data_IF_569769815884
#
_entry.id   IF_569769815884
#
_cell.length_a   1.000
_cell.length_b   1.000
_cell.length_c   1.000
_cell.angle_alpha   90.00
_cell.angle_beta   90.00
_cell.angle_gamma   90.00
#
_symmetry.space_group_name_H-M   'P 1'
#
loop_
_entity.id
_entity.type
_entity.pdbx_description
1 polymer ?
#
# COMPACT_ATOMS: atom_id res chain seq x y z
N UNK A 1 -4.13 -30.08 -22.46
CA UNK A 1 -5.88 -29.90 -21.71
C UNK A 1 -5.72 -29.19 -20.66
N UNK A 2 -6.07 -27.74 -21.11
CA UNK A 2 -6.41 -26.53 -20.49
C UNK A 2 -6.87 -26.83 -19.07
N UNK A 3 -6.24 -26.74 -17.98
CA UNK A 3 -6.56 -26.51 -16.75
C UNK A 3 -8.11 -25.63 -16.50
N UNK A 4 -9.12 -25.97 -16.35
CA UNK A 4 -10.47 -24.96 -16.21
C UNK A 4 -10.00 -24.34 -14.81
N UNK A 5 -9.58 -22.86 -15.16
CA UNK A 5 -9.46 -21.93 -14.05
C UNK A 5 -10.78 -22.22 -12.79
N UNK A 6 -10.44 -22.74 -11.68
CA UNK A 6 -11.96 -22.33 -10.59
C UNK A 6 -11.98 -20.89 -10.66
N UNK A 7 -13.43 -20.63 -11.02
CA UNK A 7 -13.55 -18.94 -10.46
C UNK A 7 -13.60 -18.97 -8.69
N UNK A 8 -12.76 -17.87 -8.50
CA UNK A 8 -13.00 -17.46 -7.30
C UNK A 8 -14.72 -16.94 -6.85
N UNK A 9 -15.05 -17.06 -5.95
CA UNK A 9 -16.34 -16.12 -5.53
C UNK A 9 -16.23 -15.19 -4.73
N UNK A 10 -16.27 -13.53 -5.89
CA UNK A 10 -15.89 -12.44 -4.97
C UNK A 10 -17.01 -11.91 -4.72
N UNK A 11 -17.66 -11.01 -4.01
CA UNK A 11 -18.27 -10.57 -3.14
C UNK A 11 -17.81 -9.03 -3.09
N UNK A 12 -18.67 -8.12 -3.48
CA UNK A 12 -18.52 -6.25 -3.79
C UNK A 12 -18.96 -5.83 -2.20
N UNK A 13 -18.14 -5.28 -1.51
CA UNK A 13 -19.15 -4.96 -0.12
C UNK A 13 -18.49 -3.03 -0.87
N UNK A 14 -19.70 -2.83 -0.82
CA UNK A 14 -19.43 -0.67 -0.68
C UNK A 14 -19.05 -0.55 0.74
N UNK A 15 -18.09 0.65 0.92
CA UNK A 15 -17.63 0.68 1.98
C UNK A 15 -16.21 1.79 2.18
N UNK A 16 -16.44 2.74 2.98
CA UNK A 16 -15.29 4.00 3.34
C UNK A 16 -14.63 3.82 3.83
N UNK A 17 -12.55 3.32 4.24
CA UNK A 17 -12.11 2.73 5.37
C UNK A 17 -11.97 3.67 6.22
N UNK A 18 -12.53 5.18 6.07
CA UNK A 18 -12.46 5.92 7.28
C UNK A 18 -13.79 5.99 8.22
N UNK A 19 -14.51 5.03 7.67
CA UNK A 19 -15.62 5.08 8.84
C UNK A 19 -16.25 3.35 8.90
N UNK A 20 -15.43 3.14 10.86
CA UNK A 20 -15.39 2.39 11.50
C UNK A 20 -16.19 0.98 11.35
N UNK A 21 -17.53 1.37 11.09
CA UNK A 21 -18.55 0.67 10.84
C UNK A 21 -18.13 -0.57 9.51
N UNK A 22 -18.09 0.78 8.49
CA UNK A 22 -18.02 -0.04 7.18
C UNK A 22 -16.91 -1.18 7.37
N UNK A 23 -15.62 -0.67 7.78
CA UNK A 23 -14.71 -1.59 8.05
C UNK A 23 -14.76 -2.90 9.03
N UNK A 24 -15.86 -2.37 9.98
CA UNK A 24 -16.06 -4.38 11.26
C UNK A 24 -17.07 -4.43 10.10
N UNK A 25 -18.09 -4.04 9.70
CA UNK A 25 -18.94 -4.62 8.50
C UNK A 25 -18.46 -5.95 7.67
N UNK A 26 -17.44 -5.08 7.01
CA UNK A 26 -16.71 -5.91 5.75
C UNK A 26 -16.16 -7.09 6.43
N UNK A 27 -15.86 -7.43 7.41
CA UNK A 27 -14.60 -8.08 8.27
C UNK A 27 -15.48 -9.29 8.97
N UNK A 28 -16.86 -9.42 8.87
CA UNK A 28 -17.77 -10.40 9.36
C UNK A 28 -17.61 -11.92 8.54
N UNK A 29 -16.65 -12.42 9.06
CA UNK A 29 -16.94 -13.95 9.36
C UNK A 29 -15.43 -14.08 8.01
N UNK A 30 -14.28 -12.72 8.47
CA UNK A 30 -13.04 -13.04 7.41
C UNK A 30 -12.42 -13.70 8.35
N UNK A 31 -11.29 -14.60 7.70
CA UNK A 31 -10.11 -15.40 8.29
C UNK A 31 -9.03 -14.23 8.66
N UNK A 32 -8.62 -14.01 7.21
CA UNK A 32 -7.42 -13.03 6.73
C UNK A 32 -7.75 -11.62 6.00
N UNK A 33 -7.00 -10.74 6.27
CA UNK A 33 -7.75 -9.13 5.52
C UNK A 33 -5.87 -8.82 4.67
N UNK A 34 -6.19 -8.75 3.73
CA UNK A 34 -5.47 -7.97 2.94
C UNK A 34 -5.61 -6.51 2.83
N UNK A 35 -4.92 -5.67 3.56
CA UNK A 35 -5.37 -4.21 3.75
C UNK A 35 -4.25 -3.76 2.76
N UNK A 36 -4.74 -3.31 1.22
CA UNK A 36 -4.49 -2.32 0.33
C UNK A 36 -4.93 -1.44 -0.07
N UNK A 37 -6.16 -0.50 1.25
CA UNK A 37 -6.46 0.72 0.26
C UNK A 37 -5.66 1.84 1.02
N UNK A 38 -5.65 2.85 -0.09
CA UNK A 38 -5.44 3.93 0.16
C UNK A 38 -5.24 4.89 -1.08
N UNK A 39 -5.05 5.83 -0.58
CA UNK A 39 -4.68 7.36 -1.59
C UNK A 39 -3.00 7.50 -1.94
N UNK A 40 -2.65 7.34 -3.26
CA UNK A 40 -1.73 7.25 -3.18
C UNK A 40 -1.34 8.27 -4.37
N UNK A 41 -0.35 9.61 -3.52
CA UNK A 41 -0.27 10.96 -4.45
C UNK A 41 0.84 11.13 -3.80
N UNK A 42 1.70 11.45 -5.24
CA UNK A 42 2.79 11.48 -5.67
C UNK A 42 3.23 13.11 -6.51
N UNK A 43 1.97 13.62 -6.73
CA UNK A 43 2.04 14.99 -7.41
C UNK A 43 1.29 16.02 -6.30
N UNK A 44 0.85 16.30 -5.31
CA UNK A 44 0.23 17.07 -4.45
C UNK A 44 -0.53 17.42 -4.81
N UNK A 45 -1.54 16.47 -5.39
CA UNK A 45 -3.22 16.86 -5.54
C UNK A 45 -4.43 16.50 -4.97
N UNK A 46 -3.80 15.82 -3.77
CA UNK A 46 -4.92 15.74 -2.91
C UNK A 46 -4.62 16.66 -1.51
N UNK A 47 -5.47 16.91 -1.10
CA UNK A 47 -5.20 17.26 0.80
C UNK A 47 -5.15 16.18 1.51
N UNK A 48 -3.89 16.81 2.61
CA UNK A 48 -3.12 16.53 2.98
C UNK A 48 -3.84 15.41 4.22
N UNK A 49 -4.78 16.51 4.58
CA UNK A 49 -5.81 15.81 5.61
C UNK A 49 -6.70 14.77 5.05
N UNK A 50 -6.90 14.85 3.85
CA UNK A 50 -7.62 13.55 3.09
C UNK A 50 -6.79 12.17 3.41
N UNK A 51 -5.30 12.71 2.93
CA UNK A 51 -4.68 11.03 2.64
C UNK A 51 -4.00 10.85 4.17
N UNK A 52 -4.17 11.49 5.09
CA UNK A 52 -3.94 11.24 6.41
C UNK A 52 -5.16 10.37 7.07
N UNK A 53 -6.66 10.96 6.74
CA UNK A 53 -8.03 10.46 7.09
C UNK A 53 -7.83 8.73 6.41
N UNK A 54 -7.52 8.83 5.00
CA UNK A 54 -7.82 7.30 4.49
C UNK A 54 -6.58 6.40 5.17
N UNK A 55 -5.30 7.20 4.95
CA UNK A 55 -3.66 5.96 5.37
C UNK A 55 -3.91 5.91 6.41
N UNK A 56 -4.47 6.76 7.48
CA UNK A 56 -3.49 6.59 8.49
C UNK A 56 -5.07 6.27 9.87
N UNK A 57 -5.66 7.00 9.69
CA UNK A 57 -7.02 6.42 10.28
C UNK A 57 -7.59 5.51 9.87
N UNK A 58 -7.56 5.26 8.62
CA UNK A 58 -8.43 4.06 7.82
C UNK A 58 -7.78 2.77 8.12
N UNK A 59 -6.28 3.03 8.22
CA UNK A 59 -5.51 1.71 8.77
C UNK A 59 -5.73 1.21 10.39
N UNK A 60 -6.06 2.59 11.04
CA UNK A 60 -5.70 2.19 12.60
C UNK A 60 -7.47 1.73 12.55
N UNK A 61 -8.37 1.86 11.61
CA UNK A 61 -9.68 1.09 11.76
C UNK A 61 -9.84 -0.31 11.64
N UNK A 62 -9.10 -0.72 10.15
CA UNK A 62 -8.49 -2.17 10.03
C UNK A 62 -7.82 -2.49 11.21
N UNK A 63 -7.00 -2.03 12.15
CA UNK A 63 -6.42 -3.05 13.40
C UNK A 63 -7.05 -2.99 14.49
N UNK A 64 -8.21 -2.01 14.42
CA UNK A 64 -9.28 -2.15 15.56
C UNK A 64 -10.33 -3.03 15.24
N UNK A 65 -10.64 -3.03 14.06
CA UNK A 65 -11.66 -4.55 13.43
C UNK A 65 -11.12 -5.33 13.70
N UNK A 66 -10.09 -5.95 13.23
CA UNK A 66 -9.28 -6.97 13.36
C UNK A 66 -9.13 -7.28 14.61
N UNK A 67 -8.79 -6.54 15.70
CA UNK A 67 -8.99 -7.06 16.94
C UNK A 67 -10.70 -7.02 17.53
N UNK A 68 -11.26 -6.37 17.13
CA UNK A 68 -12.65 -6.30 17.59
C UNK A 68 -13.56 -7.54 17.57
N UNK A 69 -12.61 -8.14 15.88
CA UNK A 69 -13.66 -9.10 15.31
C UNK A 69 -13.16 -10.71 15.70
N UNK A 70 -11.97 -10.21 15.72
CA UNK A 70 -11.12 -11.87 15.94
C UNK A 70 -9.85 -12.52 14.94
N UNK A 71 -9.68 -11.37 13.99
CA UNK A 71 -9.32 -11.76 12.75
C UNK A 71 -7.50 -11.72 13.24
N UNK A 72 -7.09 -12.83 12.75
CA UNK A 72 -5.90 -13.19 12.99
C UNK A 72 -4.62 -12.76 12.25
N UNK A 73 -4.85 -12.73 10.82
CA UNK A 73 -4.26 -12.57 10.37
C UNK A 73 -4.35 -10.85 9.38
N UNK A 74 -3.12 -10.20 9.58
CA UNK A 74 -3.18 -8.92 8.72
C UNK A 74 -1.96 -8.52 7.84
N UNK A 75 -2.32 -8.45 6.36
CA UNK A 75 -1.41 -8.49 5.55
C UNK A 75 -1.62 -6.87 5.00
N UNK A 76 -0.66 -5.96 5.66
CA UNK A 76 -0.55 -4.33 4.83
C UNK A 76 0.12 -4.36 3.72
N UNK A 77 -0.30 -3.42 2.78
CA UNK A 77 0.46 -3.39 1.69
C UNK A 77 0.76 -1.90 1.82
N UNK A 78 2.02 -1.86 2.46
CA UNK A 78 3.34 -0.57 2.77
C UNK A 78 3.62 -0.67 1.27
N UNK A 79 4.71 0.47 1.01
CA UNK A 79 5.24 1.31 0.09
C UNK A 79 7.30 1.19 0.65
N UNK A 80 7.76 1.15 -0.80
CA UNK A 80 9.36 1.44 -0.92
C UNK A 80 9.17 2.90 -0.49
N UNK A 81 7.90 3.81 -0.94
CA UNK A 81 8.48 5.34 0.07
C UNK A 81 8.73 5.71 1.09
N UNK A 82 8.45 4.06 2.27
CA UNK A 82 8.35 4.54 3.38
C UNK A 82 9.57 4.27 4.11
N UNK A 83 10.75 4.15 3.20
CA UNK A 83 12.17 3.50 3.28
C UNK A 83 12.87 5.06 2.49
N UNK A 84 12.82 5.72 1.77
CA UNK A 84 13.11 7.21 1.25
C UNK A 84 12.77 8.42 1.09
N UNK A 85 13.15 9.26 0.74
CA UNK A 85 14.43 9.45 -0.10
C UNK A 85 15.65 9.33 0.79
N UNK A 86 16.53 8.48 1.22
CA UNK A 86 17.84 8.89 1.35
C UNK A 86 18.12 10.31 1.89
N UNK A 87 18.82 10.65 2.86
CA UNK A 87 19.21 12.11 3.23
C UNK A 87 20.01 12.60 2.45
N UNK A 88 21.24 11.35 2.74
CA UNK A 88 22.92 11.51 1.78
C UNK A 88 22.57 11.44 0.27
N UNK A 89 21.41 10.83 -0.01
CA UNK A 89 21.55 10.97 -1.82
C UNK A 89 22.21 9.53 -2.22
N UNK A 90 22.37 8.80 -1.56
CA UNK A 90 22.96 7.48 -1.86
C UNK A 90 22.13 6.43 -2.34
N UNK A 91 22.58 5.59 -3.06
CA UNK A 91 22.23 5.13 -4.18
C UNK A 91 21.36 3.70 -3.36
N UNK A 92 20.51 3.17 -3.16
CA UNK A 92 20.20 1.92 -2.79
C UNK A 92 19.91 1.07 -3.43
N UNK A 93 21.03 0.15 -3.59
CA UNK A 93 20.96 -0.78 -4.22
C UNK A 93 20.62 -2.21 -3.07
N UNK A 94 19.74 -2.91 -3.95
CA UNK A 94 19.16 -4.88 -3.59
C UNK A 94 19.19 -4.48 -1.70
N UNK A 95 18.56 -3.68 -1.57
CA UNK A 95 18.39 -3.92 0.30
C UNK A 95 17.51 -4.59 0.43
N UNK A 96 17.41 -4.92 1.59
CA UNK A 96 16.42 -6.08 2.43
C UNK A 96 15.39 -5.05 3.32
N UNK A 97 15.15 -5.57 4.09
CA UNK A 97 13.96 -5.30 5.14
C UNK A 97 14.81 -4.59 6.55
N UNK A 98 16.02 -5.00 6.54
CA UNK A 98 17.05 -4.86 7.56
C UNK A 98 17.69 -3.86 6.74
N UNK A 99 17.84 -3.19 6.01
CA UNK A 99 18.79 -2.07 5.24
C UNK A 99 18.84 -1.02 6.06
N UNK A 100 19.76 -0.47 6.94
CA UNK A 100 19.74 0.73 7.55
C UNK A 100 19.11 2.20 6.57
N UNK A 101 17.90 2.86 6.79
CA UNK A 101 17.60 3.88 5.80
C UNK A 101 17.49 5.26 6.81
N UNK A 102 18.23 5.75 6.17
CA UNK A 102 18.63 7.36 6.90
C UNK A 102 17.73 8.18 6.05
N UNK A 103 16.21 8.30 6.61
CA UNK A 103 15.40 8.96 5.39
C UNK A 103 14.73 10.06 6.03
N UNK A 104 14.45 11.09 4.71
CA UNK A 104 13.30 12.21 5.63
C UNK A 104 12.50 11.71 4.16
N UNK A 105 11.15 12.48 4.51
CA UNK A 105 9.91 12.40 4.02
C UNK A 105 9.18 13.90 3.86
N UNK A 106 9.73 14.38 2.70
CA UNK A 106 8.80 15.34 2.80
C UNK A 106 6.89 15.45 2.44
N UNK A 107 6.61 14.69 1.28
CA UNK A 107 5.33 14.26 1.07
C UNK A 107 4.55 13.91 1.84
N UNK A 108 3.03 14.11 1.95
CA UNK A 108 2.29 13.04 2.51
C UNK A 108 2.29 11.81 2.70
N UNK A 109 2.46 11.21 1.12
CA UNK A 109 1.80 9.84 0.80
C UNK A 109 2.92 8.80 1.85
N UNK A 110 4.17 9.05 1.61
CA UNK A 110 5.08 8.63 2.48
C UNK A 110 5.20 8.42 3.99
N UNK A 111 5.00 9.63 4.53
CA UNK A 111 4.67 10.04 5.97
C UNK A 111 3.57 9.51 6.79
N UNK A 112 1.96 9.38 5.55
CA UNK A 112 1.00 8.51 6.07
C UNK A 112 1.49 6.83 6.05
N UNK A 113 2.05 6.20 4.95
CA UNK A 113 2.53 4.87 4.24
C UNK A 113 3.66 4.31 6.00
N UNK A 114 4.48 5.54 5.94
CA UNK A 114 5.37 5.34 7.29
C UNK A 114 4.65 5.17 8.39
N UNK A 115 4.03 6.01 8.66
CA UNK A 115 3.00 6.06 10.10
C UNK A 115 1.97 4.46 10.33
N UNK A 116 1.40 4.77 9.44
CA UNK A 116 0.40 3.48 9.00
C UNK A 116 1.19 2.13 9.18
N UNK A 117 2.45 1.87 8.49
CA UNK A 117 3.25 0.55 8.76
C UNK A 117 3.43 0.13 10.08
N UNK A 118 4.17 1.39 10.93
CA UNK A 118 4.55 1.65 12.25
C UNK A 118 3.51 1.16 13.01
N UNK A 119 2.23 1.29 12.79
CA UNK A 119 1.46 0.88 13.57
C UNK A 119 0.69 -0.33 13.54
N UNK A 120 0.99 -0.83 12.24
CA UNK A 120 0.96 -2.43 11.62
C UNK A 120 1.79 -2.91 12.36
N UNK A 121 3.03 -3.44 12.44
CA UNK A 121 4.06 -3.65 12.92
C UNK A 121 3.76 -3.60 14.40
N UNK A 122 3.25 -2.72 14.90
CA UNK A 122 3.09 -2.35 16.34
C UNK A 122 2.32 -3.35 17.17
N UNK A 123 1.24 -3.34 16.21
CA UNK A 123 -0.17 -3.94 16.59
C UNK A 123 0.19 -5.87 16.67
N UNK A 124 1.48 -6.57 16.11
CA UNK A 124 1.78 -7.59 16.16
C UNK A 124 1.78 -8.19 17.62
N UNK A 125 0.73 -9.40 17.74
CA UNK A 125 1.21 -9.95 19.11
C UNK A 125 -0.16 -9.51 19.80
N UNK A 126 -0.66 -8.70 19.58
CA UNK A 126 -2.04 -7.88 19.85
C UNK A 126 -3.24 -9.50 20.23
N UNK A 127 -3.85 -9.35 21.64
CA UNK A 127 -4.88 -9.72 21.66
C UNK A 127 -5.99 -9.69 20.87
N UNK A 128 -6.44 -10.57 20.27
CA UNK A 128 -7.56 -10.57 19.92
C UNK A 128 -9.00 -11.00 20.08
N UNK A 129 -10.36 -10.70 20.16
CA UNK A 129 -11.15 -11.62 20.54
C UNK A 129 -11.28 -12.60 20.26
N UNK A 130 -11.66 -13.75 21.11
CA UNK A 130 -11.80 -15.15 21.18
C UNK A 130 -10.46 -15.62 21.83
N UNK A 131 -9.42 -14.66 22.09
CA UNK A 131 -8.15 -14.88 22.70
C UNK A 131 -6.77 -15.30 22.05
N UNK A 132 -6.85 -15.76 20.71
CA UNK A 132 -5.70 -15.48 19.92
C UNK A 132 -5.00 -14.72 19.65
N UNK A 133 -3.77 -14.21 19.01
CA UNK A 133 -3.09 -13.43 18.63
C UNK A 133 -3.20 -12.81 17.02
N UNK A 134 -3.30 -11.87 16.84
CA UNK A 134 -2.97 -11.07 15.83
C UNK A 134 -1.33 -11.51 15.18
N UNK A 135 -1.25 -11.44 14.04
CA UNK A 135 -0.20 -11.31 13.35
C UNK A 135 -0.58 -10.37 12.04
N UNK A 136 1.13 -9.69 12.08
CA UNK A 136 0.70 -8.69 11.04
C UNK A 136 1.99 -8.84 10.28
N UNK A 137 2.13 -8.80 8.66
CA UNK A 137 3.33 -8.41 7.52
C UNK A 137 2.82 -7.48 7.02
N UNK A 138 4.16 -6.61 6.51
CA UNK A 138 4.06 -5.63 5.96
C UNK A 138 4.67 -5.36 4.54
N UNK A 139 4.31 -5.40 3.70
CA UNK A 139 4.60 -5.36 1.96
C UNK A 139 5.14 -3.71 1.13
N UNK A 140 6.60 -4.03 1.55
CA UNK A 140 6.82 -2.77 0.71
C UNK A 140 7.11 -2.97 -1.03
N UNK A 141 6.12 -3.15 -1.95
CA UNK A 141 6.31 -3.35 -3.01
C UNK A 141 7.34 -1.77 -3.61
N UNK A 142 7.79 -2.15 -5.04
CA UNK A 142 8.36 -1.13 -5.56
C UNK A 142 7.36 -0.96 -6.46
N UNK A 143 7.73 -0.33 -7.55
CA UNK A 143 6.64 0.09 -8.89
C UNK A 143 5.73 -0.58 -9.20
N UNK A 144 4.56 -1.29 -9.37
CA UNK A 144 4.01 -1.90 -10.16
C UNK A 144 3.21 -1.15 -10.95
N UNK A 145 3.14 -2.26 -12.17
CA UNK A 145 2.80 -2.21 -13.06
C UNK A 145 2.01 -3.92 -13.74
N UNK A 146 0.84 -3.25 -14.70
CA UNK A 146 0.09 -3.97 -15.54
C UNK A 146 -0.77 -3.49 -16.75
N UNK A 147 -1.69 -4.30 -17.05
CA UNK A 147 -2.68 -3.96 -17.63
C UNK A 147 -3.78 -3.03 -16.66
N UNK A 148 -4.37 -2.55 -17.98
CA UNK A 148 -5.17 -0.87 -17.11
C UNK A 148 -4.37 -0.37 -15.79
N UNK A 149 -3.19 -0.28 -15.48
CA UNK A 149 -2.49 0.88 -14.51
C UNK A 149 -3.04 2.11 -15.36
N UNK A 150 -3.61 2.97 -14.66
CA UNK A 150 -4.05 4.54 -14.98
C UNK A 150 -2.57 5.17 -15.23
N UNK A 151 -1.82 5.21 -14.32
CA UNK A 151 -0.72 5.91 -14.05
C UNK A 151 0.34 5.93 -15.06
N UNK A 152 -0.01 4.09 -16.05
CA UNK A 152 0.97 4.26 -17.59
C UNK A 152 0.40 4.10 -18.45
N UNK A 153 -0.86 4.52 -18.59
CA UNK A 153 -2.01 4.67 -19.59
C UNK A 153 -1.79 6.60 -19.64
N UNK A 154 -1.89 7.12 -18.62
CA UNK A 154 -1.63 8.58 -18.91
C UNK A 154 -0.51 8.87 -19.37
N UNK A 155 0.45 8.11 -18.60
CA UNK A 155 2.00 8.60 -19.66
C UNK A 155 1.92 8.15 -21.32
N UNK A 156 1.35 6.89 -21.45
CA UNK A 156 1.14 6.53 -22.98
C UNK A 156 0.36 7.79 -23.97
N UNK A 157 -0.55 8.10 -22.64
CA UNK A 157 -2.11 9.26 -23.70
C UNK A 157 -1.11 10.84 -23.57
N UNK A 158 0.25 10.89 -22.60
CA UNK A 158 0.89 12.41 -22.65
C UNK A 158 1.63 12.33 -24.28
N UNK A 159 2.26 10.69 -24.07
CA UNK A 159 3.25 10.85 -25.17
C UNK A 159 2.63 10.95 -26.48
N UNK A 160 1.22 10.51 -26.75
CA UNK A 160 1.07 10.61 -28.08
C UNK A 160 0.43 11.93 -28.20
N UNK A 161 -0.54 12.66 -27.12
CA UNK A 161 -0.48 13.86 -27.54
C UNK A 161 0.39 15.06 -27.32
N UNK A 162 2.03 14.62 -27.23
CA UNK A 162 2.91 15.27 -27.75
C UNK A 162 3.93 14.45 -28.75
N UNK A 163 3.49 14.20 -29.86
CA UNK A 163 3.81 13.52 -30.93
C UNK A 163 4.79 12.45 -30.78
N UNK A 164 4.64 11.57 -29.48
CA UNK A 164 5.59 10.73 -29.41
C UNK A 164 6.58 10.70 -28.56
N UNK A 165 6.38 12.02 -27.86
CA UNK A 165 7.63 12.55 -26.76
C UNK A 165 6.87 11.77 -25.48
N UNK A 166 8.24 11.00 -24.62
CA UNK A 166 7.91 10.78 -23.52
C UNK A 166 9.31 11.78 -22.35
N UNK A 167 9.07 12.28 -21.67
CA UNK A 167 9.73 12.85 -20.84
C UNK A 167 10.17 11.85 -19.73
N UNK A 168 11.52 11.72 -19.50
CA UNK A 168 12.11 10.78 -18.85
C UNK A 168 12.64 12.01 -17.89
N UNK A 169 11.92 11.54 -16.29
CA UNK A 169 12.59 12.42 -15.14
C UNK A 169 13.75 12.11 -14.61
N UNK A 170 14.00 11.34 -15.02
CA UNK A 170 15.79 10.38 -14.61
C UNK A 170 16.67 10.14 -15.59
N UNK A 171 18.34 10.01 -14.75
CA UNK A 171 18.98 9.79 -16.06
C UNK A 171 18.86 8.77 -16.16
N UNK A 172 19.84 8.30 -17.39
CA UNK A 172 19.69 7.45 -18.26
C UNK A 172 20.03 6.10 -17.77
N UNK A 173 21.14 6.00 -16.77
CA UNK A 173 21.77 4.93 -16.05
C UNK A 173 20.45 5.03 -15.14
N UNK A 174 19.77 4.88 -14.44
CA UNK A 174 19.34 4.92 -13.13
C UNK A 174 18.40 3.25 -13.65
N UNK A 175 18.79 2.41 -12.40
CA UNK A 175 18.02 1.12 -12.32
C UNK A 175 17.07 1.76 -11.37
N UNK A 176 15.52 0.71 -12.02
CA UNK A 176 14.24 0.96 -11.31
C UNK A 176 14.33 -0.45 -10.74
N UNK A 177 13.61 -0.96 -9.87
CA UNK A 177 12.96 -2.04 -9.09
C UNK A 177 11.25 -1.62 -9.57
N UNK A 178 11.09 -2.77 -10.32
CA UNK A 178 9.68 -2.96 -11.19
C UNK A 178 8.77 -4.06 -10.59
N UNK A 179 7.38 -4.05 -10.08
CA UNK A 179 7.20 -5.61 -10.27
C UNK A 179 5.81 -5.33 -11.45
N UNK A 180 5.60 -6.66 -12.07
CA UNK A 180 4.66 -6.53 -13.01
C UNK A 180 3.61 -7.48 -12.30
N UNK A 181 2.18 -6.82 -12.38
CA UNK A 181 0.80 -7.78 -11.78
C UNK A 181 0.24 -8.03 -13.00
N UNK A 182 -0.03 -9.11 -13.61
CA UNK A 182 -0.92 -9.38 -14.79
C UNK A 182 -1.35 -11.15 -15.01
#
# INVERSE_FOLDING_TARGET
MATERKHVKVVVVPGDITDYGNVRDAFQGADLVFHAASLVDVWYKVPEKAIYAVNVQGTENVINACVEIGIQYLIYTSSMEVVGPNVKGDTFIRGNEDTPYNIFHEMPYPKTKASAEKMVLGANGTKVKGGNTLYTCSLRPTGIYGEQHQLMKDFYLNGVRTGGWVIRGVPQNTEHGRVYAG
#
